data_IF_196302635474
#
_entry.id   IF_196302635474
#
_cell.length_a   1.000
_cell.length_b   1.000
_cell.length_c   1.000
_cell.angle_alpha   90.00
_cell.angle_beta   90.00
_cell.angle_gamma   90.00
#
_symmetry.space_group_name_H-M   'P 1'
#
loop_
_entity.id
_entity.type
_entity.pdbx_description
1 polymer ?
#
# COMPACT_ATOMS: atom_id res chain seq x y z
N UNK A 1 -10.55 -14.11 -22.20
CA UNK A 1 -8.98 -13.99 -21.66
C UNK A 1 -8.97 -12.20 -21.32
N UNK A 2 -10.13 -11.52 -21.94
CA UNK A 2 -10.41 -10.23 -21.09
C UNK A 2 -10.83 -10.80 -19.90
N UNK A 3 -11.76 -11.37 -19.27
CA UNK A 3 -11.81 -12.02 -18.16
C UNK A 3 -11.41 -12.17 -16.68
N UNK A 4 -10.47 -12.92 -17.35
CA UNK A 4 -9.21 -13.42 -16.32
C UNK A 4 -8.95 -12.08 -15.92
N UNK A 5 -8.15 -10.79 -16.75
CA UNK A 5 -7.84 -9.79 -16.50
C UNK A 5 -8.48 -8.78 -15.75
N UNK A 6 -9.90 -8.91 -16.19
CA UNK A 6 -11.07 -8.13 -14.95
C UNK A 6 -10.84 -9.04 -13.73
N UNK A 7 -10.86 -10.31 -13.62
CA UNK A 7 -11.38 -10.83 -12.21
C UNK A 7 -10.06 -10.55 -11.24
N UNK A 8 -8.78 -10.78 -12.44
CA UNK A 8 -7.40 -10.39 -11.82
C UNK A 8 -7.82 -8.58 -11.05
N UNK A 9 -7.84 -7.64 -11.63
CA UNK A 9 -7.99 -6.49 -11.13
C UNK A 9 -9.09 -6.38 -10.39
N UNK A 10 -10.33 -7.03 -10.34
CA UNK A 10 -11.09 -7.02 -9.51
C UNK A 10 -10.55 -7.97 -8.20
N UNK A 11 -10.26 -8.96 -7.96
CA UNK A 11 -9.82 -9.92 -6.81
C UNK A 11 -8.36 -8.77 -6.76
N UNK A 12 -7.87 -7.84 -7.60
CA UNK A 12 -6.51 -7.03 -6.75
C UNK A 12 -7.08 -5.71 -5.71
N UNK A 13 -8.70 -4.86 -6.75
CA UNK A 13 -9.21 -4.21 -6.11
C UNK A 13 -10.28 -4.28 -5.12
N UNK A 14 -10.94 -5.29 -5.23
CA UNK A 14 -11.95 -6.08 -4.32
C UNK A 14 -11.20 -6.62 -2.96
N UNK A 15 -10.07 -7.58 -2.69
CA UNK A 15 -9.51 -7.93 -1.74
C UNK A 15 -8.36 -7.03 -1.67
N UNK A 16 -8.90 -5.72 -1.61
CA UNK A 16 -7.51 -4.52 -1.66
C UNK A 16 -7.71 -4.37 0.06
N UNK A 17 -5.86 -5.07 0.89
CA UNK A 17 -5.83 -4.39 2.38
C UNK A 17 -6.46 -3.20 2.47
N UNK A 18 -6.20 -2.09 1.64
CA UNK A 18 -6.13 -0.91 1.73
C UNK A 18 -7.07 -0.43 2.20
N UNK A 19 -8.65 -1.10 1.37
CA UNK A 19 -9.52 -0.56 1.22
C UNK A 19 -10.64 -1.29 2.29
N UNK A 20 -10.65 -2.43 2.68
CA UNK A 20 -11.02 -3.59 3.59
C UNK A 20 -10.52 -3.34 5.11
N UNK A 21 -9.30 -3.07 5.23
CA UNK A 21 -8.53 -3.42 6.30
C UNK A 21 -8.05 -2.02 6.49
N UNK A 22 -8.09 -0.37 6.08
CA UNK A 22 -8.07 0.43 6.52
C UNK A 22 -6.39 0.78 6.49
N UNK A 23 -5.32 -0.27 5.75
CA UNK A 23 -4.13 -0.24 6.10
C UNK A 23 -3.54 1.00 5.01
N UNK A 24 -2.76 1.38 5.43
CA UNK A 24 -2.06 3.22 4.02
C UNK A 24 -2.72 4.46 4.49
N UNK A 25 -3.45 4.41 5.02
CA UNK A 25 -3.63 5.87 5.54
C UNK A 25 -3.15 7.20 5.91
N UNK A 26 -1.81 6.71 6.10
CA UNK A 26 -0.87 7.98 6.85
C UNK A 26 -0.44 8.53 5.37
N UNK A 27 0.16 7.65 4.53
CA UNK A 27 0.67 8.39 2.62
C UNK A 27 -0.02 8.50 1.89
N UNK A 28 -1.27 8.13 2.38
CA UNK A 28 -2.70 8.57 1.38
C UNK A 28 -3.53 10.29 1.78
N UNK A 29 -3.56 10.56 3.45
CA UNK A 29 -3.54 11.90 3.56
C UNK A 29 -2.28 12.58 3.60
N UNK A 30 -0.96 12.59 3.77
CA UNK A 30 0.02 12.67 3.37
C UNK A 30 0.58 13.06 1.41
N UNK A 31 -0.42 12.23 0.80
CA UNK A 31 -0.08 13.00 -0.70
C UNK A 31 -1.07 13.95 -1.40
N UNK A 32 -0.41 14.67 -2.05
CA UNK A 32 -0.63 15.95 -2.91
C UNK A 32 -1.98 16.02 -3.49
N UNK A 33 -2.27 17.37 -3.54
CA UNK A 33 -3.48 17.25 -4.88
C UNK A 33 -2.93 16.80 -6.61
N UNK A 34 -1.69 16.83 -6.72
CA UNK A 34 -0.57 16.58 -7.79
C UNK A 34 -0.48 14.90 -8.29
N UNK A 35 -1.10 14.72 -8.93
CA UNK A 35 -1.55 13.65 -9.66
C UNK A 35 -0.36 12.83 -10.29
N UNK A 36 0.73 13.80 -10.63
CA UNK A 36 2.09 12.82 -11.29
C UNK A 36 2.66 12.76 -9.77
N UNK A 37 2.16 13.58 -8.76
CA UNK A 37 3.30 12.97 -7.31
C UNK A 37 2.48 11.71 -6.88
N UNK A 38 1.70 12.04 -7.03
CA UNK A 38 0.52 10.84 -6.51
C UNK A 38 1.09 9.34 -6.95
N UNK A 39 1.24 9.47 -7.92
CA UNK A 39 1.03 8.61 -9.37
C UNK A 39 2.96 7.69 -8.60
N UNK A 40 3.74 9.33 -8.57
CA UNK A 40 5.11 8.51 -8.06
C UNK A 40 5.32 7.86 -6.73
N UNK A 41 4.08 8.42 -5.91
CA UNK A 41 4.46 7.90 -4.64
C UNK A 41 3.97 6.28 -4.13
N UNK A 42 3.00 6.66 -5.31
CA UNK A 42 2.24 4.96 -5.14
C UNK A 42 3.04 4.09 -5.84
N UNK A 43 3.89 3.93 -6.77
CA UNK A 43 4.90 3.61 -7.31
C UNK A 43 6.25 2.93 -6.95
N UNK A 44 6.33 4.30 -6.10
CA UNK A 44 7.64 3.44 -4.65
C UNK A 44 7.10 2.89 -3.71
N UNK A 45 6.07 2.78 -3.16
CA UNK A 45 5.20 1.88 -2.29
C UNK A 45 4.77 0.79 -2.92
N UNK A 46 4.95 0.52 -4.23
CA UNK A 46 4.50 -1.08 -4.92
C UNK A 46 5.80 -1.43 -4.72
N UNK A 47 6.65 -1.11 -5.38
CA UNK A 47 8.20 -1.78 -5.44
C UNK A 47 8.55 -2.17 -3.84
N UNK A 48 8.14 -0.89 -2.59
CA UNK A 48 8.88 -1.68 -1.27
C UNK A 48 7.58 -2.92 -0.97
N UNK A 49 6.28 -2.43 -1.28
CA UNK A 49 5.64 -3.77 -0.67
C UNK A 49 6.20 -4.69 -1.46
N UNK A 50 6.20 -5.15 -2.54
CA UNK A 50 6.57 -6.21 -3.68
C UNK A 50 7.66 -7.15 -3.21
N UNK A 51 8.97 -6.48 -2.57
CA UNK A 51 10.37 -6.34 -1.90
C UNK A 51 9.94 -6.90 -0.45
N UNK A 52 9.47 -6.36 0.33
CA UNK A 52 8.75 -7.04 1.70
C UNK A 52 8.03 -7.86 1.73
N UNK A 53 7.20 -8.29 0.64
CA UNK A 53 5.94 -9.56 0.70
C UNK A 53 7.56 -10.65 0.43
N UNK A 54 8.69 -10.77 -0.53
CA UNK A 54 8.49 -12.07 -1.20
C UNK A 54 9.65 -11.62 0.39
N UNK A 55 10.69 -11.34 0.48
CA UNK A 55 11.05 -11.35 1.83
C UNK A 55 10.81 -11.76 2.88
N UNK A 56 9.70 -11.22 3.27
CA UNK A 56 8.48 -12.10 4.24
C UNK A 56 8.12 -13.30 4.26
N UNK A 57 8.01 -13.81 3.37
CA UNK A 57 7.92 -15.41 2.95
C UNK A 57 9.21 -16.23 3.10
N UNK A 58 10.02 -15.59 2.42
CA UNK A 58 11.14 -16.28 2.79
C UNK A 58 12.08 -16.20 4.21
N UNK A 59 12.07 -15.24 5.09
CA UNK A 59 12.41 -15.03 5.85
C UNK A 59 11.44 -15.96 6.87
N UNK A 60 10.19 -16.24 7.30
CA UNK A 60 9.27 -16.53 7.61
C UNK A 60 9.43 -18.36 7.40
N UNK A 61 9.93 -19.03 5.69
CA UNK A 61 10.02 -20.42 5.48
C UNK A 61 11.51 -20.57 6.45
N UNK A 62 12.46 -19.88 5.87
CA UNK A 62 13.70 -20.08 6.30
C UNK A 62 14.15 -20.13 7.72
N UNK A 63 13.62 -19.00 8.46
CA UNK A 63 13.74 -18.66 9.95
C UNK A 63 12.58 -18.97 10.82
N UNK A 64 11.85 -18.84 10.57
CA UNK A 64 10.60 -18.98 11.65
C UNK A 64 10.08 -20.44 11.76
N UNK A 65 9.79 -21.07 10.46
CA UNK A 65 9.41 -22.16 10.89
C UNK A 65 10.21 -23.26 11.08
N UNK A 66 12.01 -23.09 10.72
CA UNK A 66 13.22 -24.20 11.74
C UNK A 66 13.19 -23.87 13.06
N UNK A 67 12.89 -22.94 13.27
CA UNK A 67 13.34 -22.64 14.74
C UNK A 67 12.39 -22.47 15.80
N UNK A 68 10.85 -22.13 15.37
CA UNK A 68 9.86 -22.64 16.29
C UNK A 68 9.63 -21.13 17.03
N UNK A 69 9.89 -20.40 16.26
CA UNK A 69 9.79 -18.84 16.88
C UNK A 69 8.48 -18.34 16.33
N UNK A 70 7.47 -18.71 16.51
CA UNK A 70 6.32 -18.05 16.11
C UNK A 70 5.69 -16.80 16.88
N UNK A 71 6.43 -16.72 18.33
CA UNK A 71 5.90 -15.51 18.78
C UNK A 71 6.80 -14.54 18.77
N UNK A 72 8.13 -14.52 18.23
CA UNK A 72 9.00 -13.49 17.41
C UNK A 72 8.06 -12.67 16.28
N UNK A 73 7.48 -13.43 15.17
CA UNK A 73 6.82 -13.03 14.29
C UNK A 73 6.65 -11.70 13.97
N UNK A 74 5.62 -11.13 15.14
CA UNK A 74 5.59 -10.00 14.74
C UNK A 74 6.87 -8.75 14.95
N UNK A 75 7.75 -9.18 15.51
CA UNK A 75 9.04 -8.04 15.56
C UNK A 75 9.95 -8.35 14.75
N UNK A 76 10.02 -9.83 14.38
CA UNK A 76 11.03 -9.71 12.90
C UNK A 76 10.36 -9.02 11.52
N UNK A 77 9.06 -9.60 11.31
CA UNK A 77 8.50 -8.66 9.91
C UNK A 77 9.05 -7.24 10.47
N UNK A 78 8.71 -7.03 11.16
CA UNK A 78 8.53 -5.38 11.87
C UNK A 78 9.98 -4.66 11.72
N UNK A 79 11.33 -5.42 11.83
CA UNK A 79 12.07 -5.52 11.57
C UNK A 79 12.93 -4.96 9.84
N UNK A 80 12.76 -6.33 9.61
CA UNK A 80 12.52 -6.91 7.92
C UNK A 80 12.04 -5.68 7.49
N UNK A 81 10.41 -5.35 7.29
CA UNK A 81 9.78 -3.95 6.48
C UNK A 81 10.41 -2.71 6.79
N UNK A 82 10.85 -2.43 8.32
CA UNK A 82 12.09 -0.91 8.10
C UNK A 82 13.37 -1.42 7.54
N UNK A 83 14.09 -2.43 7.26
CA UNK A 83 15.44 -2.30 6.80
C UNK A 83 14.82 -2.50 5.47
N UNK A 84 13.85 -3.54 5.03
CA UNK A 84 13.64 -3.05 3.16
C UNK A 84 13.46 -1.91 3.10
N UNK A 85 12.54 -1.31 3.26
CA UNK A 85 11.96 0.19 3.01
C UNK A 85 13.49 0.92 3.22
N UNK A 86 13.85 1.03 3.99
CA UNK A 86 15.18 1.62 4.64
C UNK A 86 16.50 1.18 3.04
N UNK A 87 16.43 0.01 2.66
CA UNK A 87 17.13 -0.05 1.38
C UNK A 87 16.05 0.38 0.41
N UNK A 88 15.37 0.48 0.04
CA UNK A 88 14.56 0.92 -0.99
C UNK A 88 14.78 2.41 -1.15
N UNK A 89 14.63 3.20 -0.14
CA UNK A 89 15.24 4.55 -0.09
C UNK A 89 16.47 4.96 -0.54
N UNK A 90 17.48 4.35 0.04
CA UNK A 90 18.56 4.45 -0.35
C UNK A 90 19.06 4.57 -1.77
N UNK A 91 18.10 3.18 -2.38
CA UNK A 91 18.27 2.91 -3.81
C UNK A 91 17.77 4.14 -4.98
N UNK A 92 16.39 4.42 -4.11
CA UNK A 92 15.33 4.96 -5.04
C UNK A 92 16.38 6.67 -5.11
N UNK A 93 17.32 7.10 -3.90
CA UNK A 93 17.88 8.67 -3.83
C UNK A 93 18.96 8.26 -4.89
N UNK A 94 19.59 7.12 -5.18
CA UNK A 94 20.77 6.67 -5.82
C UNK A 94 20.15 6.71 -7.35
N UNK A 95 19.07 6.19 -7.54
CA UNK A 95 18.79 5.92 -9.26
C UNK A 95 17.71 7.13 -9.33
N UNK A 96 16.93 8.39 -8.51
CA UNK A 96 16.49 9.09 -8.69
C UNK A 96 16.68 10.03 -9.66
N UNK A 97 16.84 10.29 -11.06
CA UNK A 97 16.88 11.02 -11.41
C UNK A 97 15.55 12.56 -11.13
N UNK A 98 15.57 13.51 -10.79
CA UNK A 98 14.18 14.64 -11.10
C UNK A 98 13.11 14.56 -10.42
N UNK A 99 11.95 13.68 -10.82
CA UNK A 99 11.03 13.46 -10.88
C UNK A 99 10.65 12.78 -9.53
N UNK A 100 11.45 11.61 -8.96
CA UNK A 100 11.64 11.00 -7.69
C UNK A 100 11.98 11.42 -6.54
N UNK A 101 12.40 13.28 -6.18
CA UNK A 101 12.69 13.94 -5.34
C UNK A 101 11.47 14.16 -4.31
N UNK A 102 10.07 14.46 -5.48
CA UNK A 102 9.28 14.31 -4.53
C UNK A 102 8.77 13.08 -3.91
N UNK A 103 9.05 11.97 -4.06
CA UNK A 103 9.05 10.64 -3.32
C UNK A 103 9.48 10.56 -2.05
N UNK A 104 10.90 10.77 -2.40
CA UNK A 104 12.01 11.09 -1.32
C UNK A 104 12.12 11.67 -0.45
N UNK A 105 11.31 12.65 0.03
CA UNK A 105 10.85 13.70 1.05
C UNK A 105 10.10 13.34 1.69
N UNK A 106 8.76 12.46 1.23
CA UNK A 106 8.25 11.65 2.09
C UNK A 106 8.12 10.55 2.52
N UNK A 107 9.54 9.69 2.91
CA UNK A 107 9.89 8.32 2.91
C UNK A 107 9.55 7.89 4.38
N UNK A 108 9.88 8.93 5.25
CA UNK A 108 9.66 8.60 6.59
C UNK A 108 8.35 8.66 6.72
N UNK A 109 6.72 8.28 6.00
CA UNK A 109 5.81 7.94 6.13
C UNK A 109 5.23 7.22 5.36
N UNK A 110 6.54 6.44 4.55
CA UNK A 110 6.37 4.80 3.38
C UNK A 110 7.00 4.10 4.57
N UNK A 111 7.81 4.52 5.50
CA UNK A 111 8.59 3.21 6.46
C UNK A 111 7.82 3.20 7.93
N UNK A 112 6.61 4.10 7.98
CA UNK A 112 6.25 3.86 9.14
C UNK A 112 4.67 3.63 8.33
N UNK A 113 4.39 3.06 7.22
CA UNK A 113 2.79 2.68 6.57
C UNK A 113 2.44 0.97 6.92
N UNK A 114 1.03 1.18 7.99
CA UNK A 114 1.00 -0.17 8.22
C UNK A 114 0.30 -1.09 7.02
N UNK A 115 0.11 -0.72 5.70
CA UNK A 115 0.31 -1.60 4.65
C UNK A 115 1.06 -2.32 4.36
N UNK A 116 2.62 -1.87 4.62
CA UNK A 116 3.92 -3.01 4.71
C UNK A 116 3.32 -3.98 5.91
N UNK A 117 3.66 -3.80 6.99
CA UNK A 117 3.40 -4.59 7.89
C UNK A 117 2.19 -5.43 7.68
N UNK A 118 1.31 -5.47 7.01
CA UNK A 118 0.02 -5.83 7.04
C UNK A 118 0.62 -6.87 5.38
N UNK A 119 0.80 -6.24 4.60
CA UNK A 119 1.31 -7.85 3.40
C UNK A 119 2.16 -8.37 4.30
N UNK A 120 3.03 -7.81 4.64
CA UNK A 120 4.30 -8.98 5.45
C UNK A 120 3.16 -9.56 6.65
N UNK A 121 2.74 -9.58 7.25
CA UNK A 121 1.62 -10.66 7.72
C UNK A 121 0.93 -11.07 6.94
N UNK A 122 0.00 -10.71 5.85
CA UNK A 122 -0.72 -11.65 5.26
C UNK A 122 -0.04 -13.11 4.43
N UNK A 123 1.40 -12.09 3.81
CA UNK A 123 2.61 -13.48 3.32
C UNK A 123 2.55 -14.62 3.57
N UNK A 124 2.57 -14.03 4.81
CA UNK A 124 2.58 -15.64 5.96
C UNK A 124 2.39 -16.00 6.44
N UNK A 125 0.34 -15.77 6.10
CA UNK A 125 -0.45 -16.87 6.85
C UNK A 125 -1.44 -17.06 5.10
N UNK A 126 -1.09 -16.60 4.08
CA UNK A 126 -1.83 -17.04 3.20
C UNK A 126 -0.84 -17.46 1.84
N UNK A 127 0.15 -17.03 1.60
CA UNK A 127 0.95 -17.37 0.18
C UNK A 127 1.71 -18.96 0.42
N UNK A 128 1.68 -19.42 0.22
CA UNK A 128 2.48 -21.17 0.54
C UNK A 128 3.83 -21.21 -0.79
N UNK A 129 3.92 -19.88 -1.77
CA UNK A 129 4.63 -20.12 -2.61
C UNK A 129 5.71 -18.78 -2.41
N UNK A 130 7.03 -18.56 -2.75
CA UNK A 130 7.56 -17.10 -3.29
C UNK A 130 6.65 -16.43 -4.49
N UNK A 131 6.45 -16.99 -5.59
CA UNK A 131 5.54 -16.81 -6.36
C UNK A 131 4.19 -16.18 -5.99
N UNK A 132 3.69 -16.61 -5.38
CA UNK A 132 2.52 -16.36 -4.91
C UNK A 132 2.79 -15.38 -4.17
N UNK A 133 3.30 -15.16 -2.94
CA UNK A 133 4.17 -13.80 -2.44
C UNK A 133 4.07 -12.22 -2.73
N UNK A 134 4.69 -12.75 -3.66
CA UNK A 134 5.54 -11.20 -5.12
C UNK A 134 4.05 -10.64 -5.80
N UNK A 135 3.50 -11.95 -5.65
CA UNK A 135 2.18 -11.49 -6.86
C UNK A 135 1.37 -11.17 -5.62
N UNK A 136 0.79 -11.59 -4.08
CA UNK A 136 -0.09 -10.22 -3.42
C UNK A 136 0.66 -8.98 -3.18
N UNK A 137 1.92 -8.98 -2.73
CA UNK A 137 2.63 -7.56 -2.82
C UNK A 137 2.61 -6.99 -3.98
N UNK A 138 2.74 -7.38 -5.53
CA UNK A 138 2.40 -6.38 -6.45
C UNK A 138 0.80 -6.41 -6.68
N UNK A 139 0.33 -7.08 -6.13
CA UNK A 139 -1.63 -6.95 -6.48
C UNK A 139 -1.78 -5.65 -4.97
N UNK A 140 -1.05 -5.99 -4.10
CA UNK A 140 -1.30 -4.46 -2.66
C UNK A 140 -1.36 -3.43 -3.37
N UNK A 141 0.29 -3.45 -3.87
CA UNK A 141 0.92 -2.60 -4.09
C UNK A 141 0.14 -1.27 -5.17
N UNK A 142 -0.12 -2.48 -6.32
CA UNK A 142 -0.99 -1.62 -7.46
C UNK A 142 -2.47 -1.05 -6.94
N UNK A 143 -3.21 -2.08 -6.09
CA UNK A 143 -3.85 -1.36 -5.58
C UNK A 143 -4.25 -0.06 -4.91
N UNK A 144 -2.89 0.38 -3.85
CA UNK A 144 -2.77 0.81 -3.32
C UNK A 144 -2.61 2.54 -4.25
N UNK A 145 -1.89 2.27 -5.54
CA UNK A 145 -1.97 3.21 -6.62
C UNK A 145 -2.96 3.70 -6.94
N UNK A 146 -3.81 2.72 -7.25
CA UNK A 146 -4.95 3.12 -8.17
C UNK A 146 -5.89 4.18 -6.80
N UNK A 147 -5.83 3.64 -5.59
CA UNK A 147 -6.47 4.68 -4.66
C UNK A 147 -5.79 5.69 -4.48
N UNK A 148 -4.17 6.21 -4.54
CA UNK A 148 -3.37 7.46 -4.12
C UNK A 148 -3.84 8.30 -5.22
N UNK A 149 -3.88 7.46 -6.67
CA UNK A 149 -4.07 8.62 -7.59
C UNK A 149 -5.18 8.95 -7.80
N UNK A 150 -7.00 8.53 -7.29
CA UNK A 150 -7.70 8.70 -7.67
C UNK A 150 -8.20 9.59 -6.38
N UNK A 151 -7.59 9.02 -4.86
CA UNK A 151 -7.92 10.69 -3.71
C UNK A 151 -7.05 12.13 -4.21
N UNK A 152 -6.37 11.86 -4.95
CA UNK A 152 -5.27 12.91 -5.08
C UNK A 152 -5.80 13.63 -6.27
N UNK A 153 -6.48 12.87 -7.59
CA UNK A 153 -7.97 13.97 -8.15
C UNK A 153 -8.57 14.14 -7.61
N UNK A 154 -9.33 14.25 -6.47
CA UNK A 154 -10.55 14.45 -5.98
C UNK A 154 -9.98 15.84 -4.54
N UNK A 155 -8.92 15.27 -4.52
CA UNK A 155 -8.31 16.85 -3.65
C UNK A 155 -8.86 18.28 -4.14
N UNK A 156 -8.09 18.39 -5.47
CA UNK A 156 -8.51 19.95 -5.83
C UNK A 156 -10.05 20.49 -5.25
N UNK A 157 -10.75 19.45 -5.92
CA UNK A 157 -12.54 19.47 -5.78
C UNK A 157 -12.86 19.61 -4.16
N UNK A 158 -12.28 18.85 -3.71
CA UNK A 158 -12.31 19.43 -2.04
C UNK A 158 -12.10 20.35 -1.49
N UNK A 159 -10.93 21.01 -2.12
CA UNK A 159 -10.68 22.45 -1.42
C UNK A 159 -11.77 23.70 -1.88
N UNK A 160 -12.23 23.33 -3.06
CA UNK A 160 -13.09 24.30 -3.52
C UNK A 160 -14.05 24.28 -2.76
N UNK A 161 -14.88 22.67 -2.08
CA UNK A 161 -15.81 22.67 -2.11
C UNK A 161 -16.39 23.54 -0.37
N UNK A 162 -17.73 24.32 0.01
CA UNK A 162 -18.01 25.20 0.95
C UNK A 162 -18.04 24.05 2.07
N UNK A 163 -16.62 23.79 2.60
CA UNK A 163 -16.76 22.83 4.11
C UNK A 163 -16.68 24.05 5.07
N UNK A 164 -17.43 23.31 6.29
CA UNK A 164 -17.33 24.25 7.11
C UNK A 164 -15.84 24.22 8.17
N UNK A 165 -15.65 25.71 8.35
CA UNK A 165 -14.13 25.92 9.32
C UNK A 165 -13.95 24.56 10.05
N UNK A 166 -14.22 23.55 10.80
CA UNK A 166 -14.37 22.69 12.22
C UNK A 166 -13.51 21.49 11.24
N UNK A 167 -14.10 20.90 10.04
CA UNK A 167 -13.94 20.03 9.26
C UNK A 167 -12.66 19.97 7.78
N UNK A 168 -12.21 21.44 7.90
CA UNK A 168 -11.55 21.49 6.70
C UNK A 168 -10.14 20.98 7.22
N UNK A 169 -8.99 20.21 5.99
CA UNK A 169 -7.85 19.81 6.21
C UNK A 169 -7.94 17.90 6.48
N UNK A 170 -7.43 17.20 7.23
CA UNK A 170 -7.45 16.41 7.31
C UNK A 170 -9.24 15.23 7.91
N UNK A 171 -9.56 16.10 8.18
CA UNK A 171 -11.07 15.50 8.87
C UNK A 171 -11.98 15.18 7.65
N UNK A 172 -12.31 16.41 6.41
CA UNK A 172 -12.37 15.87 5.09
C UNK A 172 -12.03 14.97 4.61
N UNK A 173 -10.87 14.67 4.46
CA UNK A 173 -9.99 13.68 3.66
C UNK A 173 -10.60 12.59 4.36
N UNK A 174 -10.63 11.95 5.11
CA UNK A 174 -10.83 10.70 5.88
C UNK A 174 -12.42 10.69 5.82
N UNK A 175 -13.44 11.63 5.61
CA UNK A 175 -14.87 11.47 5.43
C UNK A 175 -14.73 10.97 3.95
N UNK A 176 -13.68 11.58 2.81
CA UNK A 176 -13.92 11.06 1.51
C UNK A 176 -13.66 10.09 1.38
N UNK A 177 -12.62 9.58 2.06
CA UNK A 177 -11.48 7.88 2.50
C UNK A 177 -12.80 7.13 2.52
N UNK A 178 -13.43 7.18 3.44
CA UNK A 178 -14.74 6.29 3.61
C UNK A 178 -15.80 6.32 2.70
N UNK A 179 -16.17 7.28 2.11
CA UNK A 179 -16.74 7.33 0.73
C UNK A 179 -16.54 6.12 -0.02
N UNK A 180 -15.07 6.67 -0.02
CA UNK A 180 -14.43 5.65 -1.23
C UNK A 180 -14.27 3.85 -0.74
N UNK A 181 -14.15 3.79 0.44
CA UNK A 181 -14.36 2.49 0.93
C UNK A 181 -15.56 1.85 0.56
N UNK A 182 -16.44 2.73 0.77
CA UNK A 182 -17.65 2.24 0.74
C UNK A 182 -18.29 2.03 -0.98
N UNK A 183 -17.86 2.91 -1.77
CA UNK A 183 -17.79 2.45 -3.26
C UNK A 183 -17.09 1.51 -3.81
N UNK A 184 -16.38 1.01 -3.07
CA UNK A 184 -15.11 0.30 -3.27
C UNK A 184 -15.84 -1.34 -2.95
N UNK A 185 -16.22 -1.35 -1.82
CA UNK A 185 -17.16 -2.55 -0.77
C UNK A 185 -18.41 -3.35 -2.04
N UNK A 186 -18.91 -1.77 -2.49
CA UNK A 186 -20.12 -2.80 -3.78
C UNK A 186 -19.86 -3.13 -4.40
N UNK A 187 -18.22 -3.46 -4.96
CA UNK A 187 -17.77 -4.18 -5.63
C UNK A 187 -17.25 -5.88 -5.34
N UNK A 188 -17.15 -5.87 -3.91
CA UNK A 188 -17.25 -7.45 -3.26
C UNK A 188 -17.89 -8.60 -3.61
N UNK A 189 -18.76 -8.36 -4.18
CA UNK A 189 -19.87 -9.36 -4.69
C UNK A 189 -19.02 -10.24 -5.91
N UNK A 190 -18.08 -9.34 -6.55
CA UNK A 190 -17.53 -9.50 -8.52
C UNK A 190 -17.07 -11.10 -8.67
N UNK A 191 -17.33 -11.89 -7.75
CA UNK A 191 -16.22 -13.35 -7.46
C UNK A 191 -16.96 -14.50 -6.73
N UNK A 192 -18.14 -14.10 -6.84
CA UNK A 192 -19.42 -15.40 -6.31
C UNK A 192 -20.36 -15.90 -7.43
#
# INVERSE_FOLDING_TARGET
MTDFLLIAIAAATVNNIVLERLLGLCPLLGTDSRVDNALTTGLATTCALTVTAGLSHLLNQWLLVPWGLAYLRIIALLALAALTVQAVNVLLKRHGAGRLRFASQRLPLITMNCAVLGVALLTTGTANTLGGAVALGLGAGLGFTVVVTLFASLRPRLLQSPVPLPLRGPAIALVTVGMMSLAVLGFSGLGT
#
